data_IF_646594156728
#
_entry.id   IF_646594156728
#
_cell.length_a   1.000
_cell.length_b   1.000
_cell.length_c   1.000
_cell.angle_alpha   90.00
_cell.angle_beta   90.00
_cell.angle_gamma   90.00
#
_symmetry.space_group_name_H-M   'P 1'
#
loop_
_entity.id
_entity.type
_entity.pdbx_description
1 polymer ?
#
# COMPACT_ATOMS: atom_id res chain seq x y z
N UNK A 1 22.46 -17.14 -2.09
CA UNK A 1 22.15 -15.79 -2.57
C UNK A 1 21.32 -15.80 -1.92
N UNK A 2 21.59 -14.52 -1.09
CA UNK A 2 19.89 -14.07 0.05
C UNK A 2 19.06 -13.65 -1.09
N UNK A 3 17.40 -13.61 -0.65
CA UNK A 3 16.29 -13.95 -1.60
C UNK A 3 16.14 -12.21 -1.96
N UNK A 4 15.41 -11.68 -2.16
CA UNK A 4 15.26 -10.39 -2.83
C UNK A 4 13.77 -10.15 -2.67
N UNK A 5 13.00 -9.56 -1.52
CA UNK A 5 11.27 -9.36 -1.33
C UNK A 5 11.17 -7.86 -1.96
N UNK A 6 10.33 -8.09 -2.66
CA UNK A 6 9.39 -6.38 -3.00
C UNK A 6 8.86 -6.44 -2.28
N UNK A 7 8.42 -5.75 -1.53
CA UNK A 7 7.04 -5.02 -1.07
C UNK A 7 6.13 -3.84 -1.36
N UNK A 8 5.29 -4.01 -1.92
CA UNK A 8 4.51 -2.78 -2.77
C UNK A 8 3.08 -2.59 -1.91
N UNK A 9 2.88 -1.54 -2.01
CA UNK A 9 1.68 -0.91 -1.82
C UNK A 9 0.83 -1.14 -2.73
N UNK A 10 -0.70 -0.94 -2.91
CA UNK A 10 -1.48 -1.20 -3.32
C UNK A 10 -2.22 0.30 -4.02
N UNK A 11 -2.91 1.19 -2.63
CA UNK A 11 -3.85 1.91 -2.79
C UNK A 11 -2.51 3.47 -3.42
N UNK A 12 -2.91 3.78 -4.61
CA UNK A 12 -1.89 5.22 -4.78
C UNK A 12 -0.76 4.58 -5.54
N UNK A 13 -0.50 3.62 -5.51
CA UNK A 13 1.02 2.67 -5.78
C UNK A 13 0.40 1.98 -6.90
N UNK A 14 0.56 0.72 -6.93
CA UNK A 14 0.06 -0.14 -8.15
C UNK A 14 -1.17 0.49 -8.92
N UNK A 15 -2.44 0.99 -8.31
CA UNK A 15 -3.18 2.04 -8.46
C UNK A 15 -2.76 3.26 -8.36
N UNK A 16 -3.29 4.04 -10.31
CA UNK A 16 -3.38 5.39 -10.73
C UNK A 16 -3.76 6.18 -9.20
N UNK A 17 -5.46 5.39 -8.80
CA UNK A 17 -5.74 6.56 -7.62
C UNK A 17 -5.64 6.14 -5.86
N UNK A 18 -6.19 6.94 -5.06
CA UNK A 18 -5.80 5.99 -3.90
C UNK A 18 -7.41 5.41 -3.77
N UNK A 19 -7.57 4.06 -3.49
CA UNK A 19 -8.83 3.50 -3.90
C UNK A 19 -10.14 3.76 -2.63
N UNK A 20 -8.79 3.41 -1.27
CA UNK A 20 -9.39 3.80 -0.33
C UNK A 20 -9.89 5.44 0.15
N UNK A 21 -9.68 6.49 -0.55
CA UNK A 21 -9.74 7.24 -0.27
C UNK A 21 -11.22 7.99 -1.14
N UNK A 22 -10.88 7.58 -2.42
CA UNK A 22 -11.84 7.61 -3.44
C UNK A 22 -13.62 6.90 -2.72
N UNK A 23 -13.03 5.42 -2.58
CA UNK A 23 -14.43 5.21 -1.81
C UNK A 23 -14.99 5.67 -0.88
N UNK A 24 -14.25 6.06 0.44
CA UNK A 24 -14.97 6.61 1.45
C UNK A 24 -15.45 8.30 1.30
N UNK A 25 -14.60 9.08 0.07
CA UNK A 25 -15.02 10.34 -0.60
C UNK A 25 -16.36 9.75 -1.15
N UNK A 26 -16.70 8.90 -2.08
CA UNK A 26 -17.63 8.47 -3.20
C UNK A 26 -18.75 8.22 -2.56
N UNK A 27 -18.76 6.84 -1.84
CA UNK A 27 -19.79 6.53 -1.26
C UNK A 27 -19.98 6.55 0.27
N UNK A 28 -19.03 7.08 1.31
CA UNK A 28 -18.97 7.49 2.28
C UNK A 28 -19.69 8.70 3.00
N UNK A 29 -19.69 9.21 3.61
CA UNK A 29 -19.94 10.73 4.07
C UNK A 29 -18.86 11.93 3.59
N UNK A 30 -18.71 12.95 3.06
CA UNK A 30 -17.67 13.71 2.69
C UNK A 30 -17.50 14.70 3.59
N UNK A 31 -18.51 15.03 4.63
CA UNK A 31 -18.12 15.59 5.76
C UNK A 31 -17.43 15.05 6.97
N UNK A 32 -17.19 14.09 6.77
CA UNK A 32 -17.00 12.84 7.81
C UNK A 32 -15.12 12.52 7.37
N UNK A 33 -15.13 12.20 6.23
CA UNK A 33 -14.21 12.47 5.19
C UNK A 33 -13.14 13.69 5.34
N UNK A 34 -13.46 14.23 5.29
CA UNK A 34 -12.84 15.92 5.57
C UNK A 34 -12.13 15.63 6.91
N UNK A 35 -13.03 15.39 8.10
CA UNK A 35 -12.81 15.95 8.91
C UNK A 35 -11.84 14.62 9.98
N UNK A 36 -11.48 13.12 9.43
CA UNK A 36 -10.66 12.57 9.82
C UNK A 36 -9.49 12.85 8.63
N UNK A 37 -9.28 12.80 7.58
CA UNK A 37 -8.19 13.65 6.87
C UNK A 37 -7.35 14.59 7.84
N UNK A 38 -8.06 15.93 8.01
CA UNK A 38 -7.78 16.95 9.09
C UNK A 38 -7.24 16.40 10.35
N UNK A 39 -7.72 15.43 10.94
CA UNK A 39 -7.37 14.53 12.20
C UNK A 39 -5.96 13.60 11.94
N UNK A 40 -5.57 13.37 10.87
CA UNK A 40 -4.83 12.40 10.86
C UNK A 40 -3.08 13.30 9.91
N UNK A 41 -3.82 14.47 9.38
CA UNK A 41 -2.49 15.29 9.30
C UNK A 41 -2.03 16.02 10.40
N UNK A 42 -3.08 16.73 11.53
CA UNK A 42 -3.03 17.21 12.63
C UNK A 42 -2.29 16.18 13.79
N UNK A 43 -2.17 15.03 13.33
CA UNK A 43 -1.68 13.84 14.09
C UNK A 43 -2.66 13.36 15.61
N UNK A 44 -4.01 13.79 15.42
CA UNK A 44 -4.79 13.59 16.54
C UNK A 44 -5.59 12.68 15.83
N UNK A 45 -5.51 11.72 14.97
CA UNK A 45 -6.06 10.06 14.86
C UNK A 45 -4.90 9.59 14.30
N UNK A 46 -5.23 8.38 14.71
CA UNK A 46 -4.09 7.20 14.05
C UNK A 46 -5.16 6.64 12.80
N UNK A 47 -4.07 6.47 11.91
CA UNK A 47 -4.37 5.66 10.50
C UNK A 47 -5.93 4.95 10.50
N UNK A 48 -5.47 4.00 11.64
CA UNK A 48 -6.85 2.82 12.28
C UNK A 48 -8.10 3.44 12.47
N UNK A 49 -7.97 4.75 13.06
CA UNK A 49 -9.32 5.43 13.63
C UNK A 49 -9.76 6.31 12.41
N UNK A 50 -8.80 6.63 11.66
CA UNK A 50 -9.18 7.22 10.49
C UNK A 50 -9.82 6.40 9.53
N UNK A 51 -9.13 5.42 8.82
CA UNK A 51 -10.23 4.76 7.78
C UNK A 51 -11.16 3.87 8.75
N UNK A 52 -11.51 3.76 9.66
CA UNK A 52 -12.29 2.87 10.59
C UNK A 52 -13.88 3.99 10.53
N UNK A 53 -13.61 5.68 10.66
CA UNK A 53 -14.61 6.37 10.24
C UNK A 53 -14.89 6.40 9.10
N UNK A 54 -14.34 6.51 7.90
CA UNK A 54 -14.31 6.62 7.02
C UNK A 54 -15.24 5.49 5.99
N UNK A 55 -15.28 4.33 6.43
CA UNK A 55 -15.90 3.34 6.11
C UNK A 55 -16.69 3.07 6.83
N UNK A 56 -17.26 3.53 7.85
CA UNK A 56 -18.56 3.55 8.63
C UNK A 56 -19.74 3.96 8.10
N UNK A 57 -19.87 5.04 7.59
CA UNK A 57 -21.25 5.82 6.45
C UNK A 57 -21.39 5.12 5.32
N UNK A 58 -20.76 3.99 4.82
CA UNK A 58 -20.63 3.23 3.44
C UNK A 58 -21.96 2.50 3.39
N UNK A 59 -22.98 2.86 2.86
CA UNK A 59 -23.89 1.88 3.03
C UNK A 59 -24.36 1.23 2.14
N UNK A 60 -23.25 1.58 0.77
CA UNK A 60 -23.45 0.94 -0.78
C UNK A 60 -23.31 -0.87 -0.42
N UNK A 61 -24.01 -1.94 -0.68
CA UNK A 61 -23.55 -2.92 -1.61
C UNK A 61 -21.80 -2.88 -1.86
N UNK A 62 -21.10 -4.24 -1.20
CA UNK A 62 -20.01 -4.20 -1.78
C UNK A 62 -20.13 -4.14 -3.27
N UNK A 63 -21.01 -5.48 -4.15
CA UNK A 63 -20.87 -6.05 -5.14
C UNK A 63 -21.19 -4.30 -6.28
N UNK A 64 -21.67 -3.06 -5.40
CA UNK A 64 -21.82 -2.51 -6.22
C UNK A 64 -20.48 -1.29 -6.47
N UNK A 65 -19.93 -1.08 -5.36
CA UNK A 65 -18.56 -0.33 -5.44
C UNK A 65 -17.97 -1.25 -5.84
N UNK A 66 -17.59 -2.53 -6.27
CA UNK A 66 -16.22 -3.70 -6.47
C UNK A 66 -16.96 -3.15 -8.61
N UNK A 67 -18.43 -2.89 -8.77
CA UNK A 67 -18.57 -2.92 -10.05
C UNK A 67 -18.02 -1.71 -10.55
N UNK A 68 -17.92 -0.51 -9.80
CA UNK A 68 -17.28 0.80 -9.75
C UNK A 68 -16.13 0.83 -10.31
N UNK A 69 -15.48 -0.08 -9.28
CA UNK A 69 -13.99 0.09 -9.19
C UNK A 69 -13.26 -0.61 -10.37
N UNK A 70 -14.08 -2.10 -10.63
CA UNK A 70 -13.61 -2.17 -12.11
C UNK A 70 -13.70 -1.55 -13.23
N UNK A 71 -14.77 -0.88 -13.22
CA UNK A 71 -14.66 0.27 -14.65
C UNK A 71 -14.01 1.66 -14.32
N UNK A 72 -13.25 1.89 -13.25
CA UNK A 72 -12.89 3.18 -13.43
C UNK A 72 -11.50 3.08 -12.79
N UNK A 73 -10.92 2.10 -12.06
CA UNK A 73 -9.67 1.69 -11.61
C UNK A 73 -8.48 1.36 -12.54
N UNK A 74 -7.39 2.24 -12.41
CA UNK A 74 -6.36 1.26 -13.35
C UNK A 74 -5.15 1.55 -12.84
N UNK A 75 -4.64 0.36 -13.02
CA UNK A 75 -2.99 -0.11 -12.90
C UNK A 75 -2.41 1.03 -13.17
N UNK A 76 -0.99 1.11 -12.31
CA UNK A 76 -0.18 2.44 -12.79
C UNK A 76 1.13 1.35 -14.12
N UNK A 77 1.04 2.16 -15.10
CA UNK A 77 1.61 1.34 -16.10
C UNK A 77 2.77 0.45 -15.79
N UNK A 78 3.17 -0.55 -16.01
CA UNK A 78 4.47 -1.46 -16.02
C UNK A 78 4.54 -2.39 -14.89
N UNK A 79 3.17 -2.71 -14.00
CA UNK A 79 3.20 -3.41 -12.80
C UNK A 79 3.09 -4.87 -13.34
N UNK A 80 2.45 -4.86 -13.92
CA UNK A 80 2.84 -6.52 -14.94
C UNK A 80 4.25 -6.86 -15.20
N UNK A 81 4.85 -5.83 -16.31
CA UNK A 81 6.02 -6.26 -16.42
C UNK A 81 7.11 -6.05 -14.69
N UNK A 82 6.77 -5.40 -13.63
CA UNK A 82 7.92 -6.14 -12.24
C UNK A 82 7.43 -7.22 -11.33
N UNK A 83 5.90 -7.41 -12.02
CA UNK A 83 5.56 -9.28 -11.14
C UNK A 83 6.46 -10.22 -12.33
N UNK A 84 6.17 -9.75 -13.23
CA UNK A 84 7.08 -10.77 -14.43
C UNK A 84 8.69 -10.92 -14.21
N UNK A 85 9.36 -9.71 -13.89
CA UNK A 85 10.71 -9.60 -13.23
C UNK A 85 10.69 -10.19 -12.16
N UNK A 86 9.79 -10.50 -10.91
CA UNK A 86 9.74 -10.71 -9.97
C UNK A 86 9.99 -12.41 -10.50
N UNK A 87 9.11 -13.05 -10.87
CA UNK A 87 8.86 -14.19 -10.95
C UNK A 87 10.20 -14.87 -11.51
N UNK A 88 11.06 -14.02 -13.05
CA UNK A 88 12.45 -14.39 -13.76
C UNK A 88 13.45 -14.70 -13.00
N UNK A 89 13.50 -13.53 -11.63
CA UNK A 89 14.27 -13.54 -10.90
C UNK A 89 14.29 -14.63 -9.53
N UNK A 90 13.33 -15.18 -9.52
CA UNK A 90 13.20 -15.52 -8.30
C UNK A 90 13.07 -15.25 -6.92
N UNK A 91 12.54 -14.22 -7.14
CA UNK A 91 12.59 -13.18 -6.09
C UNK A 91 11.00 -13.27 -5.32
N UNK A 92 10.49 -12.69 -4.17
CA UNK A 92 9.28 -12.46 -3.54
C UNK A 92 8.83 -11.05 -4.16
N UNK A 93 7.52 -11.46 -5.21
CA UNK A 93 6.97 -10.05 -4.45
C UNK A 93 5.15 -9.82 -3.51
N UNK A 94 5.07 -8.94 -3.02
CA UNK A 94 4.18 -9.24 -2.08
C UNK A 94 3.12 -7.96 -1.90
N UNK A 95 2.35 -7.62 -1.93
CA UNK A 95 1.41 -6.72 -1.82
C UNK A 95 0.87 -6.62 -0.35
N UNK A 96 1.35 -5.59 0.40
CA UNK A 96 0.84 -4.97 1.65
C UNK A 96 0.70 -3.74 1.86
N UNK A 97 -1.16 -3.71 1.92
CA UNK A 97 -2.07 -2.35 1.58
C UNK A 97 -2.56 -2.63 3.00
N UNK A 98 -3.10 -0.97 3.81
CA UNK A 98 -4.09 -1.07 4.47
C UNK A 98 -5.77 -0.99 4.28
N UNK A 99 -6.24 -1.52 2.84
CA UNK A 99 -7.37 -1.15 2.16
C UNK A 99 -8.16 -2.66 2.61
N UNK A 100 -8.74 -3.40 1.92
CA UNK A 100 -9.26 -4.39 2.01
C UNK A 100 -9.15 -5.69 0.85
N UNK A 101 -9.21 -6.30 1.21
CA UNK A 101 -9.22 -7.52 0.51
C UNK A 101 -10.31 -7.79 -0.49
N UNK A 102 -11.59 -7.31 -0.28
CA UNK A 102 -12.84 -7.56 -1.02
C UNK A 102 -12.53 -6.73 -1.95
N UNK A 103 -12.07 -5.37 -1.98
CA UNK A 103 -11.38 -4.25 -3.04
C UNK A 103 -10.12 -4.47 -4.06
N UNK A 104 -8.98 -4.90 -3.31
CA UNK A 104 -8.59 -5.15 -4.36
C UNK A 104 -8.13 -6.82 -4.86
N UNK A 105 -8.56 -8.11 -4.50
CA UNK A 105 -8.70 -8.98 -4.94
C UNK A 105 -9.31 -9.20 -6.28
N UNK A 106 -10.81 -8.44 -6.66
CA UNK A 106 -11.25 -8.43 -7.63
C UNK A 106 -10.58 -7.39 -9.05
N UNK A 107 -9.98 -6.37 -8.22
CA UNK A 107 -8.61 -5.66 -9.51
C UNK A 107 -7.70 -6.52 -9.82
N UNK A 108 -7.21 -7.10 -8.87
CA UNK A 108 -5.88 -7.99 -9.48
C UNK A 108 -6.51 -9.39 -10.29
N UNK A 109 -7.79 -9.88 -10.07
CA UNK A 109 -8.50 -10.90 -10.88
C UNK A 109 -8.64 -10.53 -12.10
N UNK A 110 -9.24 -9.41 -12.51
CA UNK A 110 -9.36 -8.64 -13.60
C UNK A 110 -8.21 -8.14 -14.12
N UNK A 111 -7.10 -8.00 -13.85
CA UNK A 111 -5.82 -7.53 -14.67
C UNK A 111 -4.93 -9.28 -14.81
N UNK A 112 -5.55 -10.33 -14.29
CA UNK A 112 -4.85 -11.96 -14.12
C UNK A 112 -3.48 -11.56 -13.72
N UNK A 113 -3.22 -11.12 -12.59
CA UNK A 113 -2.43 -11.14 -11.34
C UNK A 113 -2.58 -11.79 -9.97
N UNK A 114 -1.71 -13.31 -9.98
CA UNK A 114 -1.74 -13.77 -8.86
C UNK A 114 -0.43 -13.66 -8.03
N UNK A 115 -0.65 -12.66 -7.01
CA UNK A 115 -0.01 -11.95 -6.37
C UNK A 115 -0.14 -12.34 -4.76
N UNK A 116 1.23 -12.68 -3.91
CA UNK A 116 0.76 -12.27 -2.27
C UNK A 116 -0.26 -11.07 -2.07
N UNK A 117 -1.02 -11.28 -1.36
CA UNK A 117 -1.47 -10.11 -0.85
C UNK A 117 -2.04 -9.95 0.47
N UNK A 118 -1.41 -9.41 1.15
CA UNK A 118 -1.82 -9.03 2.82
C UNK A 118 -2.58 -7.55 2.99
N UNK A 119 -3.96 -8.00 3.15
CA UNK A 119 -4.66 -6.49 3.38
C UNK A 119 -5.92 -6.90 4.40
N UNK A 120 -6.50 -5.89 5.23
CA UNK A 120 -7.60 -5.74 5.86
C UNK A 120 -8.58 -6.71 5.33
N UNK A 121 -9.75 -7.11 6.01
CA UNK A 121 -11.13 -7.09 5.49
C UNK A 121 -12.08 -6.12 6.13
N UNK A 122 -13.28 -6.24 5.22
CA UNK A 122 -14.09 -5.29 5.57
C UNK A 122 -15.80 -6.25 5.21
N UNK A 123 -16.25 -5.63 6.49
CA UNK A 123 -17.71 -6.37 6.33
C UNK A 123 -19.01 -5.26 6.12
N UNK A 124 -19.47 -5.77 5.16
CA UNK A 124 -20.57 -4.75 4.00
C UNK A 124 -21.70 -4.43 4.87
N UNK A 125 -21.90 -3.87 6.21
CA UNK A 125 -23.35 -4.11 6.14
C UNK A 125 -23.90 -3.12 6.08
N UNK A 126 -25.60 -3.35 5.81
CA UNK A 126 -26.21 -2.22 5.41
C UNK A 126 -26.58 -1.00 6.44
N UNK A 127 -26.13 -0.78 7.53
CA UNK A 127 -25.76 -0.01 8.25
C UNK A 127 -24.56 0.77 8.19
N UNK A 128 -23.75 0.18 7.38
CA UNK A 128 -22.20 1.00 7.38
C UNK A 128 -21.44 -0.39 7.44
N UNK A 129 -20.01 0.05 6.36
CA UNK A 129 -19.43 -1.02 6.34
C UNK A 129 -18.03 -0.98 7.46
N UNK A 130 -18.26 -2.42 8.01
CA UNK A 130 -16.94 -2.58 9.54
C UNK A 130 -15.62 -3.25 8.94
N UNK A 131 -14.67 -2.15 9.43
CA UNK A 131 -13.52 -2.95 9.46
C UNK A 131 -13.42 -4.10 10.13
N UNK A 132 -12.35 -5.46 9.63
CA UNK A 132 -11.86 -6.47 10.22
C UNK A 132 -10.60 -6.29 10.16
N UNK A 133 -10.03 -5.95 10.67
CA UNK A 133 -8.54 -5.90 11.23
C UNK A 133 -7.76 -7.20 11.36
N UNK A 134 -6.70 -7.48 10.52
CA UNK A 134 -6.03 -8.40 10.34
C UNK A 134 -4.48 -8.27 11.43
N UNK A 135 -4.18 -7.29 11.60
CA UNK A 135 -3.18 -6.87 12.08
C UNK A 135 -3.11 -5.91 12.88
N UNK A 136 -3.14 -6.59 14.17
CA UNK A 136 -2.86 -5.86 15.83
C UNK A 136 -2.08 -5.40 16.24
N UNK A 137 -1.34 -5.79 15.90
CA UNK A 137 0.55 -5.98 16.55
C UNK A 137 0.34 -4.65 16.56
N UNK A 138 0.84 -3.93 17.46
CA UNK A 138 1.67 -2.17 17.66
C UNK A 138 3.08 -2.40 17.14
N UNK A 139 3.59 -1.46 16.33
CA UNK A 139 4.60 -1.46 16.13
C UNK A 139 5.46 -1.23 16.97
N UNK A 140 6.97 -1.63 17.26
CA UNK A 140 7.87 -1.24 18.09
C UNK A 140 8.38 0.35 18.27
N UNK A 141 8.22 0.99 16.36
CA UNK A 141 8.79 2.33 15.95
C UNK A 141 8.06 2.99 16.02
N UNK A 142 6.56 2.77 15.66
CA UNK A 142 5.28 4.51 15.42
C UNK A 142 4.19 3.67 16.25
N UNK A 143 4.39 2.71 17.32
CA UNK A 143 3.06 2.56 17.93
C UNK A 143 1.50 2.06 17.48
N UNK A 144 1.68 2.15 16.09
CA UNK A 144 0.59 1.80 15.44
C UNK A 144 0.51 0.22 14.94
N UNK A 145 -0.67 -0.27 14.29
CA UNK A 145 -0.64 -0.75 13.77
C UNK A 145 0.18 -1.14 11.77
N UNK A 146 1.08 -1.04 11.47
CA UNK A 146 1.48 -0.78 10.75
C UNK A 146 2.09 -1.57 9.91
N UNK A 147 2.49 -1.28 8.33
CA UNK A 147 3.29 -2.01 7.19
C UNK A 147 4.47 -2.79 7.32
N UNK A 148 5.07 -2.44 8.47
CA UNK A 148 6.55 -2.28 9.01
C UNK A 148 6.89 -3.91 9.60
N UNK A 149 5.81 -4.25 10.40
CA UNK A 149 5.39 -5.18 10.81
C UNK A 149 5.64 -7.10 9.84
N UNK A 150 4.73 -6.24 9.40
CA UNK A 150 4.26 -7.13 7.68
C UNK A 150 5.45 -7.39 6.77
N UNK A 151 6.12 -6.48 6.60
CA UNK A 151 7.17 -6.52 5.69
C UNK A 151 8.16 -7.17 6.24
N UNK A 152 8.57 -6.87 7.62
CA UNK A 152 10.03 -7.75 8.11
C UNK A 152 9.73 -8.75 8.06
N UNK A 153 8.32 -10.11 8.24
CA UNK A 153 8.38 -11.19 8.27
C UNK A 153 8.86 -11.60 6.76
N UNK A 154 9.01 -11.31 5.97
CA UNK A 154 8.97 -11.35 4.99
C UNK A 154 10.61 -11.21 4.41
N UNK A 155 11.51 -10.77 5.39
CA UNK A 155 13.04 -10.60 5.26
C UNK A 155 13.82 -11.89 5.08
N UNK A 156 13.04 -12.84 5.88
CA UNK A 156 13.83 -14.57 5.75
C UNK A 156 15.58 -13.90 5.42
N UNK A 157 15.99 -13.18 5.84
CA UNK A 157 18.17 -12.73 5.91
C UNK A 157 18.42 -12.18 4.48
N UNK A 158 17.25 -11.78 3.89
CA UNK A 158 17.53 -11.23 2.31
C UNK A 158 17.01 -9.52 2.23
N UNK A 159 17.28 -9.10 0.82
CA UNK A 159 17.00 -7.47 1.17
C UNK A 159 15.54 -7.07 0.86
N UNK A 160 14.93 -6.48 1.41
CA UNK A 160 13.51 -5.81 1.13
C UNK A 160 13.77 -4.94 0.45
N UNK A 161 13.22 -4.57 -0.58
CA UNK A 161 12.91 -3.01 -1.52
C UNK A 161 11.61 -3.31 -0.99
N UNK A 162 11.24 -1.43 -0.81
CA UNK A 162 9.49 -1.29 -0.63
C UNK A 162 9.56 -0.43 -1.47
N UNK A 163 8.07 0.08 -1.70
CA UNK A 163 7.55 0.35 -3.08
C UNK A 163 5.81 1.19 -2.75
N UNK A 164 6.16 2.56 -2.53
CA UNK A 164 4.79 3.50 -1.61
C UNK A 164 4.92 4.35 -2.01
N UNK A 165 3.99 5.27 -1.52
CA UNK A 165 3.36 6.65 -1.81
C UNK A 165 3.34 7.55 -1.05
N UNK A 166 2.31 6.84 0.21
CA UNK A 166 1.47 7.57 1.02
C UNK A 166 2.33 7.70 2.42
N UNK A 167 1.19 7.54 3.38
CA UNK A 167 1.44 7.75 4.86
C UNK A 167 1.14 6.54 6.01
N UNK A 168 0.75 5.66 5.30
CA UNK A 168 0.42 4.58 5.76
C UNK A 168 2.25 3.69 5.65
N UNK A 169 2.66 3.83 4.95
CA UNK A 169 4.26 3.58 4.11
C UNK A 169 5.44 3.99 4.95
N UNK A 170 5.65 5.44 5.57
CA UNK A 170 6.63 5.46 6.62
C UNK A 170 7.64 4.87 7.34
N UNK A 171 6.77 4.19 8.50
CA UNK A 171 7.71 3.06 9.16
C UNK A 171 8.44 1.95 8.31
N UNK A 172 7.42 1.41 7.30
CA UNK A 172 7.71 0.82 6.59
C UNK A 172 8.84 0.89 5.57
N UNK A 173 8.99 2.01 5.06
CA UNK A 173 9.85 2.16 3.97
C UNK A 173 11.24 2.79 4.80
N UNK A 174 11.38 3.18 6.23
CA UNK A 174 12.16 3.82 7.02
C UNK A 174 13.00 2.62 7.38
N UNK A 175 12.51 1.70 7.33
CA UNK A 175 12.89 0.16 7.66
C UNK A 175 13.55 -0.74 6.56
N UNK A 176 13.44 -0.51 5.51
CA UNK A 176 13.33 -1.35 4.22
C UNK A 176 15.12 -0.95 3.76
N UNK A 177 15.72 -2.23 3.59
CA UNK A 177 16.78 -1.70 2.59
C UNK A 177 17.11 -0.93 0.92
N UNK A 178 16.30 -0.58 0.74
CA UNK A 178 15.83 0.26 -0.62
C UNK A 178 14.54 0.44 -0.47
N UNK A 179 14.15 2.07 -0.89
CA UNK A 179 12.49 2.20 -1.25
C UNK A 179 12.68 2.85 -2.13
N UNK A 180 11.37 2.63 -3.06
CA UNK A 180 11.12 3.80 -4.19
C UNK A 180 9.87 4.22 -4.13
N UNK A 181 9.88 5.76 -3.96
CA UNK A 181 8.91 6.29 -3.23
C UNK A 181 8.36 6.86 -4.15
N UNK A 182 7.21 7.75 -4.15
CA UNK A 182 6.32 8.71 -4.88
C UNK A 182 5.47 9.92 -4.00
N UNK A 183 4.73 10.59 -4.90
CA UNK A 183 4.03 11.71 -3.70
C UNK A 183 4.51 12.03 -2.41
N UNK A 184 3.60 11.56 -1.43
CA UNK A 184 3.29 11.70 0.11
C UNK A 184 4.85 11.32 0.52
N UNK A 185 5.03 10.08 0.41
CA UNK A 185 6.48 9.10 1.12
C UNK A 185 7.26 9.68 0.27
N UNK A 186 7.84 10.26 -0.68
CA UNK A 186 8.95 10.88 -1.38
C UNK A 186 9.36 11.76 -0.73
N UNK A 187 8.23 13.42 -0.19
CA UNK A 187 8.30 14.28 0.24
C UNK A 187 8.69 13.87 1.77
N UNK A 188 8.25 12.95 2.28
CA UNK A 188 8.26 12.68 3.91
C UNK A 188 10.07 11.91 3.84
N UNK A 189 10.20 11.17 3.32
CA UNK A 189 11.80 10.55 3.03
C UNK A 189 12.65 11.95 2.70
N UNK A 190 12.48 12.32 1.72
CA UNK A 190 12.98 14.24 1.50
C UNK A 190 13.27 14.51 2.62
N UNK A 191 12.26 15.11 3.31
CA UNK A 191 12.59 16.07 4.74
C UNK A 191 13.12 15.02 5.80
N UNK A 192 13.26 14.09 5.67
CA UNK A 192 13.77 13.23 6.95
C UNK A 192 15.27 12.62 6.32
N UNK A 193 15.94 13.22 5.39
CA UNK A 193 17.35 12.85 4.88
C UNK A 193 17.37 11.33 4.16
N UNK A 194 15.82 10.05 4.51
CA UNK A 194 16.50 9.09 3.72
C UNK A 194 16.67 8.69 2.39
N UNK A 195 18.06 8.18 2.18
CA UNK A 195 17.59 7.72 0.59
C UNK A 195 16.09 7.02 -0.20
N UNK A 196 15.97 7.47 -1.03
CA UNK A 196 14.70 6.41 -1.94
C UNK A 196 15.20 6.96 -3.44
N UNK A 197 14.67 6.00 -4.47
CA UNK A 197 14.40 6.63 -5.80
C UNK A 197 13.05 7.10 -5.82
N UNK A 198 12.51 7.94 -7.15
CA UNK A 198 11.51 8.57 -7.49
C UNK A 198 11.07 7.62 -8.57
N UNK A 199 10.01 7.27 -8.22
CA UNK A 199 9.18 6.80 -9.61
C UNK A 199 7.86 7.25 -10.47
N UNK A 200 7.82 7.51 -11.52
CA UNK A 200 6.17 7.57 -12.24
C UNK A 200 5.52 6.63 -12.23
N UNK A 201 6.32 5.00 -12.44
CA UNK A 201 5.56 3.95 -13.22
C UNK A 201 6.53 2.79 -12.83
N UNK A 202 5.97 1.77 -12.90
CA UNK A 202 6.60 0.59 -12.63
C UNK A 202 7.51 -0.32 -13.88
N UNK A 203 7.30 0.08 -15.09
CA UNK A 203 8.89 0.05 -15.49
C UNK A 203 9.96 0.57 -15.30
N UNK A 204 9.89 2.09 -14.83
CA UNK A 204 11.45 2.52 -14.53
C UNK A 204 11.89 1.64 -12.99
N UNK A 205 10.81 1.70 -12.41
CA UNK A 205 11.28 0.65 -11.07
C UNK A 205 12.26 -0.61 -11.82
N UNK A 206 11.08 -1.45 -12.98
CA UNK A 206 11.60 -3.03 -13.07
C UNK A 206 13.15 -2.37 -13.76
N UNK A 207 13.20 -1.04 -15.09
CA UNK A 207 14.65 -0.99 -15.14
C UNK A 207 15.89 -1.24 -14.48
N UNK A 208 15.76 -0.19 -13.27
CA UNK A 208 16.56 0.30 -11.94
C UNK A 208 16.78 -1.03 -11.86
N UNK A 209 15.72 -2.27 -11.44
CA UNK A 209 16.64 -3.37 -10.74
C UNK A 209 16.69 -4.07 -11.69
N UNK A 210 16.77 -3.96 -12.86
CA UNK A 210 17.31 -5.16 -14.14
C UNK A 210 19.17 -4.52 -13.92
N UNK A 211 19.21 -3.59 -14.06
CA UNK A 211 20.63 -3.05 -14.05
C UNK A 211 21.93 -3.37 -13.26
N UNK A 212 20.81 -3.75 -11.53
CA UNK A 212 21.61 -3.26 -10.40
C UNK A 212 22.11 -2.30 -9.81
N UNK A 213 21.25 -1.26 -10.13
CA UNK A 213 21.96 0.13 -10.46
C UNK A 213 21.39 0.32 -8.86
N UNK A 214 20.98 -0.69 -7.86
CA UNK A 214 20.20 0.17 -6.39
C UNK A 214 21.21 0.02 -5.31
N UNK A 215 21.81 0.51 -5.04
CA UNK A 215 22.74 0.68 -3.49
C UNK A 215 21.74 0.00 -2.47
N UNK A 216 21.78 -0.83 -1.89
CA UNK A 216 21.57 -1.07 -0.53
C UNK A 216 22.33 -0.24 0.39
N UNK A 217 21.09 0.83 1.41
CA UNK A 217 22.22 1.32 2.60
C UNK A 217 22.91 0.35 3.23
N UNK A 218 24.17 1.10 2.91
CA UNK A 218 24.79 0.32 4.03
C UNK A 218 24.51 0.47 5.21
N UNK A 219 24.78 -0.48 5.66
CA UNK A 219 24.38 -1.10 7.22
C UNK A 219 25.33 -0.37 7.85
N UNK A 220 25.10 1.00 8.91
CA UNK A 220 26.50 1.64 9.39
C UNK A 220 25.86 0.74 11.15
#
# INVERSE_FOLDING_TARGET
MSGRTLVVDFDGTVTKMDLLDTIASRFGDPVVYQEVDDGLDEGRLTLREVITREFRPVTKPLAEVVDWELENVELRPGFHALVELAAERGWRLVIVSSGFHELIEPILEREGLEVELHANRVDPRPDGWVVDWRYDEACESCGESCKRSIAQRFADGGEIVYIGDGYSDRCAAEASDAVFATRGLARYLEERGVPFEAFDDFHQIAAKLRDGGFGARSSG
#
